data_IF_482092074482
#
_entry.id   IF_482092074482
#
_cell.length_a   1.000
_cell.length_b   1.000
_cell.length_c   1.000
_cell.angle_alpha   90.00
_cell.angle_beta   90.00
_cell.angle_gamma   90.00
#
_symmetry.space_group_name_H-M   'P 1'
#
loop_
_entity.id
_entity.type
_entity.pdbx_description
1 polymer ?
#
# COMPACT_ATOMS: atom_id res chain seq x y z
N UNK A 1 24.13 3.70 -5.99
CA UNK A 1 23.13 4.62 -6.18
C UNK A 1 22.32 3.69 -6.98
N UNK A 2 21.29 3.09 -6.79
CA UNK A 2 20.68 2.74 -7.31
C UNK A 2 19.80 3.92 -7.82
N UNK A 3 19.27 4.07 -9.07
CA UNK A 3 18.34 5.01 -8.90
C UNK A 3 17.12 4.43 -9.16
N UNK A 4 16.63 5.34 -7.64
CA UNK A 4 14.87 5.26 -7.65
C UNK A 4 13.99 5.39 -8.53
N UNK A 5 13.31 4.77 -9.13
CA UNK A 5 12.60 5.56 -10.22
C UNK A 5 11.35 6.35 -9.73
N UNK A 6 11.75 7.12 -9.58
CA UNK A 6 11.08 8.28 -9.10
C UNK A 6 9.64 8.47 -9.92
N UNK A 7 8.76 7.41 -9.43
CA UNK A 7 7.31 6.97 -10.26
C UNK A 7 6.41 6.20 -9.52
N UNK A 8 4.91 6.92 -9.42
CA UNK A 8 4.09 5.95 -9.28
C UNK A 8 4.04 4.10 -9.55
N UNK A 9 3.92 3.52 -8.54
CA UNK A 9 3.95 2.27 -8.80
C UNK A 9 2.37 1.16 -8.46
N UNK A 10 2.28 -0.03 -8.59
CA UNK A 10 1.28 -0.67 -8.39
C UNK A 10 1.91 -2.07 -8.30
N UNK A 11 1.31 -2.68 -7.11
CA UNK A 11 1.59 -4.22 -7.10
C UNK A 11 0.55 -5.18 -6.23
N UNK A 12 0.79 -6.11 -7.27
CA UNK A 12 -0.07 -7.35 -6.02
C UNK A 12 0.87 -8.33 -5.41
N UNK A 13 0.85 -8.34 -4.23
CA UNK A 13 1.04 -9.71 -3.59
C UNK A 13 0.04 -10.60 -3.20
N UNK A 14 0.21 -12.13 -3.51
CA UNK A 14 -0.95 -12.81 -3.13
C UNK A 14 -0.19 -14.65 -2.95
N UNK A 15 -0.80 -15.36 -2.74
CA UNK A 15 -0.18 -16.79 -2.20
C UNK A 15 -0.02 -17.68 -3.38
N UNK A 16 0.36 -18.41 -3.85
CA UNK A 16 0.09 -19.69 -4.81
C UNK A 16 1.16 -20.50 -4.23
N UNK A 17 0.47 -21.67 -3.87
CA UNK A 17 1.03 -23.05 -3.46
C UNK A 17 2.01 -23.11 -2.39
N UNK A 18 1.70 -22.03 -1.06
CA UNK A 18 2.23 -21.79 0.10
C UNK A 18 3.68 -20.61 -0.30
N UNK A 19 3.35 -20.33 -1.64
CA UNK A 19 4.70 -19.48 -2.14
C UNK A 19 4.26 -17.75 -2.33
N UNK A 20 4.75 -16.79 -1.51
CA UNK A 20 4.50 -15.47 -2.45
C UNK A 20 5.07 -15.29 -3.75
N UNK A 21 4.21 -14.49 -4.28
CA UNK A 21 4.66 -13.95 -5.87
C UNK A 21 4.28 -12.65 -5.38
N UNK A 22 4.50 -11.53 -6.62
CA UNK A 22 4.31 -10.49 -6.79
C UNK A 22 3.94 -10.04 -8.35
N UNK A 23 3.59 -9.50 -8.39
CA UNK A 23 2.89 -8.95 -9.97
C UNK A 23 2.63 -7.65 -9.61
N UNK A 24 3.36 -6.61 -11.45
CA UNK A 24 3.52 -5.27 -11.49
C UNK A 24 1.82 -5.35 -11.73
N UNK A 25 1.50 -4.30 -11.21
CA UNK A 25 -0.54 -3.61 -11.49
C UNK A 25 0.07 -2.50 -12.76
N UNK A 26 -0.89 -2.47 -13.66
CA UNK A 26 -0.98 -1.18 -14.58
C UNK A 26 -0.51 0.11 -13.32
N UNK A 27 0.47 1.41 -13.78
CA UNK A 27 0.32 1.99 -12.82
C UNK A 27 -0.39 3.24 -12.73
N UNK A 28 -1.46 2.83 -13.91
CA UNK A 28 -2.91 3.74 -13.58
C UNK A 28 -3.33 3.43 -12.73
N UNK A 29 -3.35 2.44 -12.17
CA UNK A 29 -3.69 1.48 -10.64
C UNK A 29 -3.66 2.24 -9.26
N UNK A 30 -1.92 2.93 -9.12
CA UNK A 30 -1.75 3.58 -8.61
C UNK A 30 -2.95 4.97 -8.21
N UNK A 31 -3.42 5.74 -9.23
CA UNK A 31 -4.40 6.59 -8.81
C UNK A 31 -6.03 6.23 -8.69
N UNK A 32 -6.29 5.12 -9.11
CA UNK A 32 -7.43 4.10 -8.67
C UNK A 32 -7.50 3.38 -7.54
N UNK A 33 -8.17 3.72 -6.29
CA UNK A 33 -8.72 2.66 -5.38
C UNK A 33 -9.32 1.96 -6.18
N UNK A 34 -10.44 2.04 -6.42
CA UNK A 34 -11.85 0.97 -6.90
C UNK A 34 -11.02 -0.08 -8.03
N UNK A 35 -10.01 0.38 -8.97
CA UNK A 35 -9.80 -0.02 -9.84
C UNK A 35 -8.63 -1.23 -9.18
N UNK A 36 -7.50 -0.68 -8.35
CA UNK A 36 -6.94 -1.47 -7.55
C UNK A 36 -7.29 -2.69 -6.69
N UNK A 37 -8.39 -2.18 -5.83
CA UNK A 37 -9.34 -3.13 -5.41
C UNK A 37 -10.03 -4.51 -6.02
N UNK A 38 -10.76 -3.95 -7.19
CA UNK A 38 -10.73 -4.99 -8.53
C UNK A 38 -9.95 -5.63 -8.58
N UNK A 39 -8.23 -5.29 -8.81
CA UNK A 39 -7.56 -6.38 -9.39
C UNK A 39 -7.30 -7.06 -8.12
N UNK A 40 -7.32 -6.52 -7.30
CA UNK A 40 -7.11 -7.64 -6.23
C UNK A 40 -7.91 -8.76 -5.91
N UNK A 41 -9.15 -8.40 -6.40
CA UNK A 41 -10.17 -9.62 -6.15
C UNK A 41 -10.11 -10.51 -7.30
N UNK A 42 -9.58 -10.03 -8.33
CA UNK A 42 -9.08 -10.63 -9.21
C UNK A 42 -7.89 -12.44 -9.08
N UNK A 43 -7.46 -12.26 -8.14
CA UNK A 43 -6.30 -12.77 -7.92
C UNK A 43 -6.63 -14.12 -7.32
N UNK A 44 -6.43 -15.37 -7.52
CA UNK A 44 -6.45 -16.65 -7.33
C UNK A 44 -6.41 -17.25 -5.73
N UNK A 45 -6.02 -16.42 -4.93
CA UNK A 45 -5.63 -16.48 -3.14
C UNK A 45 -6.69 -16.71 -2.58
N UNK A 46 -6.24 -17.80 -2.01
CA UNK A 46 -7.05 -18.48 -0.53
C UNK A 46 -6.83 -17.53 0.64
N UNK A 47 -5.47 -17.06 0.20
CA UNK A 47 -5.37 -16.38 1.90
C UNK A 47 -5.14 -15.02 1.59
N UNK A 48 -5.97 -14.54 0.37
CA UNK A 48 -6.25 -13.03 0.32
C UNK A 48 -5.37 -12.94 -0.77
N UNK A 49 -5.34 -11.29 -0.93
CA UNK A 49 -4.24 -10.50 -2.02
C UNK A 49 -4.18 -8.98 -1.64
N UNK A 50 -2.81 -8.47 -1.52
CA UNK A 50 -2.40 -7.35 -1.10
C UNK A 50 -2.04 -6.59 -2.22
N UNK A 51 -2.36 -5.45 -2.32
CA UNK A 51 -1.94 -4.39 -2.82
C UNK A 51 -1.01 -3.55 -2.36
N UNK A 52 0.06 -2.96 -2.82
CA UNK A 52 1.45 -2.34 -3.14
C UNK A 52 1.17 -1.34 -3.85
N UNK A 53 0.79 0.32 -3.11
CA UNK A 53 1.22 1.14 -4.12
C UNK A 53 1.97 2.21 -3.32
N UNK A 54 2.98 2.91 -4.42
CA UNK A 54 3.33 4.34 -3.82
C UNK A 54 3.11 4.98 -4.96
N UNK A 55 3.28 6.60 -4.34
CA UNK A 55 2.53 7.50 -5.34
C UNK A 55 3.61 8.86 -5.12
N UNK A 56 4.31 9.63 -6.23
CA UNK A 56 5.09 10.23 -6.43
C UNK A 56 6.19 10.13 -5.19
N UNK A 57 6.96 9.29 -4.86
CA UNK A 57 7.31 9.52 -4.04
C UNK A 57 7.08 9.85 -2.21
N UNK A 58 5.73 9.99 -2.35
CA UNK A 58 5.47 11.25 -1.03
C UNK A 58 4.53 10.13 -0.47
N UNK A 59 3.47 8.99 -0.60
CA UNK A 59 2.96 8.16 -0.04
C UNK A 59 2.72 7.45 -0.08
N UNK A 60 2.03 6.37 0.80
CA UNK A 60 1.79 5.23 0.25
C UNK A 60 0.42 4.57 0.67
N UNK A 61 -0.05 3.59 -0.18
CA UNK A 61 -1.15 3.30 0.19
C UNK A 61 -1.18 1.33 0.17
N UNK A 62 -1.71 1.03 1.35
CA UNK A 62 -1.95 -0.72 1.22
C UNK A 62 -3.56 -0.83 1.34
N UNK A 63 -3.88 -1.87 0.35
CA UNK A 63 -5.01 -2.36 0.62
C UNK A 63 -4.70 -4.23 0.68
N UNK A 64 -5.97 -4.81 1.11
CA UNK A 64 -5.83 -6.06 1.85
C UNK A 64 -6.93 -6.83 1.00
N UNK A 65 -7.68 -7.08 0.61
CA UNK A 65 -8.51 -8.37 0.20
C UNK A 65 -8.73 -9.64 0.70
N UNK A 66 -9.38 -10.50 1.62
CA UNK A 66 -9.48 -11.21 2.40
C UNK A 66 -10.72 -11.94 2.35
N UNK A 67 -10.62 -13.37 1.68
CA UNK A 67 -11.76 -14.13 2.37
C UNK A 67 -13.10 -13.77 1.12
N UNK A 68 -14.20 -14.06 1.41
CA UNK A 68 -15.03 -13.16 0.41
C UNK A 68 -15.43 -12.04 0.16
N UNK A 69 -15.32 -11.39 1.03
CA UNK A 69 -15.43 -9.43 0.93
C UNK A 69 -14.85 -8.59 2.13
N UNK A 70 -14.00 -9.01 2.99
CA UNK A 70 -13.14 -8.45 3.66
C UNK A 70 -11.98 -7.38 2.86
N UNK A 71 -12.25 -6.42 3.26
CA UNK A 71 -11.07 -5.07 2.44
C UNK A 71 -10.78 -4.64 3.74
N UNK A 72 -9.65 -4.56 4.06
CA UNK A 72 -8.87 -3.50 4.68
C UNK A 72 -7.98 -2.13 3.93
N UNK A 73 -8.17 -1.22 4.28
CA UNK A 73 -7.36 0.49 3.23
C UNK A 73 -6.61 0.53 4.68
N UNK A 74 -5.34 1.21 4.24
CA UNK A 74 -4.01 2.14 4.61
C UNK A 74 -4.01 2.82 4.12
N UNK A 75 -3.55 3.99 4.07
CA UNK A 75 -2.91 5.49 3.68
C UNK A 75 -1.83 5.96 4.60
N UNK A 76 -0.98 6.01 4.07
CA UNK A 76 0.31 6.53 5.10
C UNK A 76 0.33 7.73 5.39
N UNK A 77 -0.41 8.56 4.65
CA UNK A 77 -0.64 10.27 5.18
C UNK A 77 -1.99 10.79 4.79
N UNK A 78 -2.87 10.89 5.45
CA UNK A 78 -4.00 11.81 5.62
C UNK A 78 -3.90 12.92 4.74
N UNK A 79 -2.89 13.82 4.77
CA UNK A 79 -2.28 15.47 4.18
C UNK A 79 -3.00 15.11 2.43
N UNK A 80 -2.09 13.97 1.90
CA UNK A 80 -2.03 13.44 0.84
C UNK A 80 -3.55 13.73 0.06
N UNK A 81 -4.65 13.28 0.80
CA UNK A 81 -6.14 13.75 0.39
C UNK A 81 -6.50 14.97 -0.17
N UNK A 82 -5.84 16.17 -0.09
CA UNK A 82 -6.13 17.51 -0.07
C UNK A 82 -5.21 17.43 -1.69
N UNK A 83 -4.38 16.59 -2.35
CA UNK A 83 -3.87 17.00 -3.43
C UNK A 83 -3.86 15.91 -4.58
N UNK A 84 -3.90 14.81 -3.90
CA UNK A 84 -4.38 13.34 -4.71
C UNK A 84 -5.52 12.71 -4.76
N UNK A 85 -6.01 12.80 -5.69
CA UNK A 85 -7.63 11.46 -5.91
C UNK A 85 -7.62 10.42 -4.98
N UNK A 86 -6.52 10.06 -5.45
CA UNK A 86 -6.58 8.86 -5.09
C UNK A 86 -6.69 8.48 -3.84
N UNK A 87 -5.63 9.51 -2.78
CA UNK A 87 -6.01 9.15 -0.94
C UNK A 87 -6.99 10.30 -0.68
N UNK A 88 -8.22 11.00 -1.26
CA UNK A 88 -9.38 10.97 -1.18
C UNK A 88 -9.88 10.32 -1.25
N UNK A 89 -10.03 9.40 -2.36
CA UNK A 89 -10.86 8.22 -2.39
C UNK A 89 -10.64 6.85 -1.21
N UNK A 90 -9.55 6.66 -0.61
CA UNK A 90 -9.51 6.40 0.56
C UNK A 90 -9.88 6.56 1.54
N UNK A 91 -9.54 8.01 2.21
CA UNK A 91 -10.50 8.68 2.91
C UNK A 91 -12.14 8.54 2.65
N UNK A 92 -12.66 8.55 1.63
CA UNK A 92 -13.78 8.75 1.14
C UNK A 92 -14.35 6.97 1.49
N UNK A 93 -13.42 6.00 0.76
CA UNK A 93 -14.14 4.29 1.57
C UNK A 93 -13.61 4.36 2.78
N UNK A 94 -13.21 4.78 4.14
CA UNK A 94 -12.95 4.66 5.39
C UNK A 94 -13.84 5.85 6.06
N UNK A 95 -14.74 6.43 5.10
CA UNK A 95 -15.52 7.54 5.95
C UNK A 95 -14.97 8.43 6.69
N UNK A 96 -14.02 8.88 6.15
CA UNK A 96 -13.32 9.59 6.87
C UNK A 96 -13.06 10.98 6.13
N UNK A 97 -13.27 12.07 7.43
CA UNK A 97 -13.15 13.76 6.92
C UNK A 97 -12.06 14.34 6.16
N UNK A 98 -11.88 14.83 4.80
CA UNK A 98 -10.72 15.26 4.52
C UNK A 98 -9.93 15.91 5.31
N UNK A 99 -8.85 16.33 5.57
CA UNK A 99 -8.39 17.16 6.69
C UNK A 99 -8.93 18.56 5.91
N UNK A 100 -8.72 19.80 7.00
CA UNK A 100 -8.70 21.03 6.89
C UNK A 100 -7.26 21.77 6.67
N UNK A 101 -7.05 22.66 5.97
CA UNK A 101 -5.84 23.40 5.67
C UNK A 101 -5.14 23.77 7.20
N UNK A 102 -5.60 23.76 8.28
CA UNK A 102 -4.98 24.16 9.36
C UNK A 102 -4.50 22.54 10.18
N UNK A 103 -4.79 21.67 9.73
CA UNK A 103 -4.30 20.15 10.09
C UNK A 103 -3.46 19.45 8.69
N UNK A 104 -2.92 20.28 8.02
CA UNK A 104 -1.87 19.87 7.30
C UNK A 104 -0.27 19.55 7.53
N UNK A 105 -0.27 20.13 8.60
CA UNK A 105 0.90 20.03 9.55
C UNK A 105 1.27 18.87 9.95
N UNK A 106 0.40 18.09 10.13
CA UNK A 106 0.35 16.48 10.64
C UNK A 106 0.23 15.62 9.79
N UNK A 107 1.36 15.04 9.12
CA UNK A 107 1.49 13.57 8.61
C UNK A 107 0.95 12.47 9.27
N UNK A 108 0.13 12.27 9.23
CA UNK A 108 -0.55 10.48 9.66
C UNK A 108 -0.88 9.70 9.21
N UNK A 109 -0.77 8.33 9.73
CA UNK A 109 -1.70 7.79 8.84
C UNK A 109 -3.33 7.57 9.35
N UNK A 110 -3.80 6.92 8.53
CA UNK A 110 -5.31 6.29 8.64
C UNK A 110 -5.74 5.40 7.95
N UNK A 111 -6.75 4.61 8.30
CA UNK A 111 -7.39 3.21 7.92
C UNK A 111 -6.90 1.48 8.93
N UNK A 112 -6.33 0.69 8.36
CA UNK A 112 -6.58 -0.27 9.55
C UNK A 112 -4.36 -0.29 9.67
N UNK A 113 -4.22 0.16 10.71
CA UNK A 113 -2.97 -0.50 10.93
C UNK A 113 -2.85 -1.73 11.19
N UNK A 114 -3.77 -2.53 11.88
CA UNK A 114 -3.67 -3.90 11.92
C UNK A 114 -4.09 -4.91 10.49
N UNK A 115 -3.75 -4.62 9.56
CA UNK A 115 -4.00 -4.83 8.01
C UNK A 115 -3.01 -6.24 7.59
N UNK A 116 -1.95 -6.39 8.73
CA UNK A 116 -1.05 -7.31 8.69
C UNK A 116 -1.16 -7.94 9.80
N UNK A 117 -1.65 -7.77 11.54
CA UNK A 117 -0.98 -8.12 12.24
C UNK A 117 -1.27 -9.74 12.47
N UNK A 118 -2.35 -10.35 11.57
CA UNK A 118 -2.10 -12.15 11.32
C UNK A 118 -0.79 -13.24 10.47
N UNK A 119 -0.30 -11.68 9.94
CA UNK A 119 1.32 -11.74 8.97
C UNK A 119 2.44 -11.46 9.90
N UNK A 120 2.30 -11.03 11.21
CA UNK A 120 3.18 -11.03 12.44
C UNK A 120 3.65 -9.47 11.69
N UNK A 121 3.29 -8.63 11.57
CA UNK A 121 3.52 -7.09 11.52
C UNK A 121 1.98 -6.49 12.18
N UNK A 122 2.72 -6.00 13.04
CA UNK A 122 1.49 -5.16 14.34
C UNK A 122 1.47 -3.75 13.80
N UNK A 123 0.25 -3.55 14.52
CA UNK A 123 0.02 -1.70 14.23
C UNK A 123 1.13 -1.11 15.14
N UNK A 124 1.97 -0.93 15.90
CA UNK A 124 2.92 -0.40 15.88
C UNK A 124 4.11 0.04 15.28
N UNK A 125 4.73 -1.46 14.44
CA UNK A 125 5.48 -1.37 13.85
C UNK A 125 5.20 -0.74 13.06
N UNK A 126 3.96 -1.11 12.01
CA UNK A 126 3.38 -0.12 10.94
C UNK A 126 3.40 0.94 10.80
N UNK A 127 3.13 1.11 11.81
CA UNK A 127 2.70 2.73 12.74
C UNK A 127 4.25 3.44 12.91
N UNK A 128 5.02 2.80 13.35
CA UNK A 128 6.38 3.43 13.31
C UNK A 128 7.09 3.95 11.84
N UNK A 129 6.46 2.33 10.86
CA UNK A 129 7.52 2.46 9.46
C UNK A 129 6.60 3.93 8.61
N UNK A 130 5.42 3.69 8.74
CA UNK A 130 4.66 4.77 8.28
C UNK A 130 4.82 6.54 8.82
N UNK A 131 5.17 6.50 9.38
CA UNK A 131 5.88 7.39 10.37
C UNK A 131 7.18 8.05 10.31
N UNK A 132 8.10 7.34 9.67
CA UNK A 132 9.53 7.48 9.16
C UNK A 132 9.52 8.58 8.35
N UNK A 133 10.03 9.44 7.98
CA UNK A 133 9.60 10.50 6.89
C UNK A 133 11.30 10.67 6.05
N UNK A 134 12.13 9.94 7.31
CA UNK A 134 14.00 9.76 6.17
C UNK A 134 13.28 8.48 5.11
N UNK A 135 12.71 7.49 4.96
CA UNK A 135 12.16 6.65 4.33
C UNK A 135 11.43 6.83 3.12
N UNK A 136 11.57 6.47 2.04
CA UNK A 136 10.67 6.87 0.66
C UNK A 136 10.10 5.88 0.48
N UNK A 137 8.68 6.06 0.27
CA UNK A 137 6.96 4.70 -0.29
C UNK A 137 7.82 3.37 -0.32
N UNK A 138 8.77 3.61 -1.21
CA UNK A 138 9.00 2.17 -1.85
C UNK A 138 10.10 1.31 -0.95
N UNK A 139 10.81 2.20 0.11
CA UNK A 139 11.97 1.89 0.83
C UNK A 139 11.07 1.23 2.47
N UNK A 140 9.57 1.75 2.65
CA UNK A 140 8.46 1.54 3.48
C UNK A 140 8.13 -0.07 2.90
N UNK A 141 7.34 0.52 1.37
CA UNK A 141 6.78 -0.84 1.20
C UNK A 141 7.97 -2.44 0.68
N UNK A 142 9.26 -2.27 0.61
CA UNK A 142 10.17 -2.98 0.96
C UNK A 142 10.42 -3.67 2.20
N UNK A 143 10.39 -2.53 3.06
CA UNK A 143 10.56 -2.78 4.70
C UNK A 143 9.39 -3.76 5.27
N UNK A 144 7.96 -3.65 4.52
CA UNK A 144 7.17 -4.22 4.96
C UNK A 144 6.64 -5.62 4.37
N UNK A 145 7.49 -5.41 2.51
CA UNK A 145 7.68 -7.04 2.17
C UNK A 145 8.80 -8.18 2.62
N UNK A 146 9.67 -7.43 3.34
CA UNK A 146 10.41 -8.32 3.69
C UNK A 146 10.02 -8.91 5.25
N UNK A 147 9.36 -8.22 6.09
CA UNK A 147 8.83 -8.45 7.30
C UNK A 147 7.71 -9.58 7.10
N UNK A 148 6.63 -9.45 5.74
CA UNK A 148 5.77 -10.45 5.59
C UNK A 148 6.23 -11.54 4.62
N UNK A 149 7.51 -11.64 4.46
CA UNK A 149 8.05 -12.52 3.73
C UNK A 149 8.18 -13.15 2.18
N UNK A 150 8.27 -11.70 1.36
CA UNK A 150 7.80 -11.43 -0.26
C UNK A 150 8.81 -10.89 -0.45
N UNK A 151 9.90 -10.28 0.38
CA UNK A 151 11.17 -9.28 -0.44
C UNK A 151 10.76 -9.33 -1.73
N UNK A 152 12.23 -10.33 -2.01
CA UNK A 152 12.33 -11.01 -2.95
C UNK A 152 11.29 -11.42 -4.68
N UNK A 153 10.05 -11.55 -4.04
CA UNK A 153 9.38 -11.56 -4.84
C UNK A 153 8.84 -9.78 -5.46
N UNK A 154 9.05 -8.92 -4.72
CA UNK A 154 8.81 -7.62 -4.54
C UNK A 154 9.60 -6.73 -5.46
N UNK A 155 10.93 -6.95 -4.96
CA UNK A 155 11.92 -6.48 -5.70
C UNK A 155 12.36 -6.78 -7.08
N UNK A 156 11.95 -8.08 -7.16
CA UNK A 156 11.70 -8.47 -9.14
C UNK A 156 10.59 -7.82 -9.88
N UNK A 157 9.40 -7.41 -8.92
CA UNK A 157 8.41 -6.70 -9.63
C UNK A 157 8.84 -4.93 -9.62
N UNK A 158 9.45 -4.62 -8.43
CA UNK A 158 10.05 -3.37 -9.28
C UNK A 158 10.89 -3.03 -9.81
N UNK A 159 12.50 -3.93 -10.06
CA UNK A 159 13.39 -4.09 -11.16
C UNK A 159 12.65 -4.47 -12.68
N UNK A 160 10.82 -4.81 -12.40
CA UNK A 160 10.62 -5.08 -13.85
C UNK A 160 9.85 -4.13 -14.42
N UNK A 161 9.68 -2.81 -13.55
CA UNK A 161 8.79 -1.76 -14.26
C UNK A 161 10.27 -0.51 -14.30
N UNK A 162 11.04 -0.66 -13.95
CA UNK A 162 12.51 0.15 -14.51
C UNK A 162 13.05 -0.10 -15.78
#
# INVERSE_FOLDING_TARGET
MTDHNSGDFAAVAYREEDRWDVDPLPVALAGDLKGLLHALRQQPSISGAIGLVAVEDDFFILARVFGHSEVSVFLSDVTASVDWPVARQVLEYLDIPIPDEEDLDQVLPVGDLSIFADLGLDEMELGALAGDLDLYPDEVLASIAERLGFHQPFQYALDSMA
#
